data_IF_543318710517
#
_entry.id   IF_543318710517
#
_cell.length_a   1.000
_cell.length_b   1.000
_cell.length_c   1.000
_cell.angle_alpha   90.00
_cell.angle_beta   90.00
_cell.angle_gamma   90.00
#
_symmetry.space_group_name_H-M   'P 1'
#
loop_
_entity.id
_entity.type
_entity.pdbx_description
1 polymer ?
#
# COMPACT_ATOMS: atom_id res chain seq x y z
N UNK A 1 -33.98 14.46 -9.77
CA UNK A 1 -33.45 13.03 -11.17
C UNK A 1 -32.42 12.21 -10.46
N UNK A 2 -31.20 12.50 -9.47
CA UNK A 2 -30.74 11.31 -8.75
C UNK A 2 -31.39 10.67 -7.81
N UNK A 3 -32.99 10.58 -7.14
CA UNK A 3 -33.70 10.39 -6.53
C UNK A 3 -34.26 8.97 -7.22
N UNK A 4 -34.78 9.37 -8.37
CA UNK A 4 -35.27 7.67 -9.05
C UNK A 4 -34.22 6.64 -9.78
N UNK A 5 -32.94 7.32 -9.51
CA UNK A 5 -32.06 6.63 -10.15
C UNK A 5 -31.49 6.12 -9.18
N UNK A 6 -31.78 6.53 -7.72
CA UNK A 6 -31.38 5.71 -6.30
C UNK A 6 -31.99 4.55 -5.86
N UNK A 7 -33.65 4.83 -6.21
CA UNK A 7 -34.64 3.84 -5.99
C UNK A 7 -34.34 2.48 -6.98
N UNK A 8 -34.32 2.94 -8.45
CA UNK A 8 -33.31 1.66 -9.35
C UNK A 8 -32.47 0.97 -9.03
N UNK A 9 -31.54 1.48 -8.55
CA UNK A 9 -30.28 1.41 -7.89
C UNK A 9 -30.81 0.72 -6.84
N UNK A 10 -31.52 0.58 -5.81
CA UNK A 10 -31.81 -0.24 -5.05
C UNK A 10 -33.06 -1.55 -5.33
N UNK A 11 -34.04 -1.54 -6.04
CA UNK A 11 -34.55 -2.64 -6.77
C UNK A 11 -33.60 -3.24 -7.61
N UNK A 12 -33.10 -2.92 -8.16
CA UNK A 12 -31.44 -3.92 -8.84
C UNK A 12 -30.87 -4.87 -8.00
N UNK A 13 -30.62 -4.06 -7.11
CA UNK A 13 -29.74 -4.79 -6.45
C UNK A 13 -30.32 -5.45 -5.57
N UNK A 14 -31.15 -5.15 -4.95
CA UNK A 14 -32.54 -6.08 -4.38
C UNK A 14 -32.98 -7.68 -5.27
N UNK A 15 -33.29 -7.17 -6.32
CA UNK A 15 -33.37 -7.96 -7.37
C UNK A 15 -32.23 -9.11 -7.65
N UNK A 16 -30.55 -8.28 -7.10
CA UNK A 16 -30.01 -9.48 -8.14
C UNK A 16 -29.40 -10.30 -6.93
N UNK A 17 -29.83 -9.70 -5.26
CA UNK A 17 -29.46 -10.48 -3.95
C UNK A 17 -30.66 -11.78 -3.84
N UNK A 18 -31.83 -10.91 -4.06
CA UNK A 18 -32.77 -12.15 -4.19
C UNK A 18 -32.33 -13.37 -5.35
N UNK A 19 -31.81 -13.18 -6.61
CA UNK A 19 -31.69 -14.12 -7.01
C UNK A 19 -30.39 -14.84 -7.23
N UNK A 20 -29.66 -14.56 -6.51
CA UNK A 20 -28.50 -15.11 -5.79
C UNK A 20 -28.60 -15.68 -5.19
N UNK A 21 -29.26 -15.20 -3.81
CA UNK A 21 -30.02 -16.15 -2.74
C UNK A 21 -30.72 -18.34 -3.24
N UNK A 22 -31.44 -17.39 -4.54
CA UNK A 22 -32.10 -18.43 -4.88
C UNK A 22 -31.19 -19.46 -6.04
N UNK A 23 -29.59 -19.10 -6.35
CA UNK A 23 -28.77 -19.52 -6.91
C UNK A 23 -28.11 -20.13 -6.39
N UNK A 24 -28.16 -20.28 -4.86
CA UNK A 24 -27.92 -21.00 -4.14
C UNK A 24 -28.32 -21.90 -3.73
N UNK A 25 -29.79 -21.78 -3.30
CA UNK A 25 -30.39 -23.08 -3.30
C UNK A 25 -30.56 -24.41 -4.31
N UNK A 26 -30.62 -23.40 -5.37
CA UNK A 26 -30.48 -24.59 -6.58
C UNK A 26 -28.85 -25.26 -6.66
N UNK A 27 -28.05 -24.69 -5.86
CA UNK A 27 -26.74 -25.51 -5.98
C UNK A 27 -26.73 -26.50 -4.60
N UNK A 28 -27.28 -25.72 -3.62
CA UNK A 28 -27.55 -26.99 -2.60
C UNK A 28 -28.38 -28.08 -3.08
N UNK A 29 -29.32 -28.07 -3.64
CA UNK A 29 -30.65 -29.35 -4.06
C UNK A 29 -29.83 -29.73 -4.99
N UNK A 30 -28.96 -29.37 -5.93
CA UNK A 30 -27.95 -30.05 -6.93
C UNK A 30 -26.98 -31.03 -6.18
N UNK A 31 -26.51 -30.48 -5.14
CA UNK A 31 -25.50 -31.08 -4.30
C UNK A 31 -26.08 -32.49 -3.48
N UNK A 32 -27.06 -32.46 -3.40
CA UNK A 32 -28.23 -33.40 -2.31
C UNK A 32 -28.64 -34.59 -3.86
N UNK A 33 -28.97 -33.96 -4.80
CA UNK A 33 -29.48 -35.26 -6.62
C UNK A 33 -28.67 -34.58 -7.33
N UNK A 34 -27.80 -35.06 -8.09
CA UNK A 34 -27.35 -34.47 -8.99
C UNK A 34 -27.93 -34.66 -10.80
N UNK A 35 -28.75 -34.98 -10.44
CA UNK A 35 -29.30 -35.35 -11.41
C UNK A 35 -30.23 -34.38 -11.84
N UNK A 36 -31.03 -33.67 -10.49
CA UNK A 36 -31.82 -33.02 -10.68
C UNK A 36 -31.66 -31.34 -11.71
N UNK A 37 -32.88 -30.88 -12.31
CA UNK A 37 -32.87 -29.58 -12.95
C UNK A 37 -31.24 -29.68 -14.01
N UNK A 38 -31.33 -30.72 -14.99
CA UNK A 38 -29.71 -30.17 -15.97
C UNK A 38 -29.74 -28.91 -16.69
N UNK A 39 -28.71 -28.18 -16.35
CA UNK A 39 -28.47 -27.24 -17.05
C UNK A 39 -29.38 -26.10 -16.79
N UNK A 40 -30.18 -26.17 -15.60
CA UNK A 40 -30.85 -24.57 -15.30
C UNK A 40 -29.78 -24.06 -14.49
N UNK A 41 -28.87 -24.55 -13.83
CA UNK A 41 -27.36 -23.57 -12.75
C UNK A 41 -27.05 -23.24 -14.04
N UNK A 42 -26.45 -23.68 -15.22
CA UNK A 42 -25.49 -23.01 -15.92
C UNK A 42 -26.26 -21.74 -16.85
N UNK A 43 -27.98 -21.93 -17.40
CA UNK A 43 -28.54 -20.61 -17.56
C UNK A 43 -28.74 -19.41 -16.61
N UNK A 44 -28.91 -19.84 -14.84
CA UNK A 44 -28.79 -19.12 -14.38
C UNK A 44 -27.87 -18.00 -13.42
N UNK A 45 -26.93 -19.22 -13.84
CA UNK A 45 -25.35 -18.71 -13.72
C UNK A 45 -25.45 -16.98 -14.79
N UNK A 46 -25.26 -17.60 -16.43
CA UNK A 46 -25.18 -16.82 -16.83
C UNK A 46 -26.00 -15.71 -16.70
N UNK A 47 -27.49 -15.46 -16.17
CA UNK A 47 -28.43 -14.30 -16.04
C UNK A 47 -27.78 -13.98 -14.88
N UNK A 48 -27.21 -14.08 -13.66
CA UNK A 48 -26.35 -13.41 -12.78
C UNK A 48 -25.43 -13.02 -13.30
N UNK A 49 -24.37 -13.43 -13.87
CA UNK A 49 -23.89 -12.97 -14.29
C UNK A 49 -23.87 -11.38 -15.01
N UNK A 50 -25.20 -11.52 -15.96
CA UNK A 50 -25.48 -10.26 -16.84
C UNK A 50 -25.97 -9.25 -15.75
N UNK A 51 -27.04 -9.70 -14.65
CA UNK A 51 -27.38 -8.63 -14.09
C UNK A 51 -26.45 -8.17 -12.91
N UNK A 52 -24.98 -8.86 -12.35
CA UNK A 52 -24.21 -8.48 -11.83
C UNK A 52 -23.24 -7.43 -12.59
N UNK A 53 -22.84 -7.56 -13.64
CA UNK A 53 -22.25 -6.46 -14.92
C UNK A 53 -23.12 -5.23 -14.76
N UNK A 54 -24.62 -5.06 -15.05
CA UNK A 54 -25.61 -4.47 -14.60
C UNK A 54 -25.42 -3.52 -13.40
N UNK A 55 -25.64 -4.29 -12.19
CA UNK A 55 -25.24 -3.67 -11.02
C UNK A 55 -23.98 -3.26 -10.88
N UNK A 56 -23.24 -3.48 -11.38
CA UNK A 56 -21.57 -3.10 -11.04
C UNK A 56 -21.62 -1.90 -11.92
N UNK A 57 -22.03 -1.23 -13.53
CA UNK A 57 -21.96 -0.21 -13.88
C UNK A 57 -23.14 0.47 -13.21
N UNK A 58 -23.99 0.36 -12.71
CA UNK A 58 -25.11 1.22 -11.98
C UNK A 58 -24.41 1.67 -10.54
N UNK A 59 -23.20 0.84 -10.12
CA UNK A 59 -22.64 1.85 -8.65
C UNK A 59 -21.27 2.08 -8.69
N UNK A 60 -20.86 2.22 -10.15
CA UNK A 60 -19.35 2.45 -10.52
C UNK A 60 -19.52 3.72 -9.95
N UNK A 61 -20.33 4.78 -10.52
CA UNK A 61 -20.42 6.49 -9.90
C UNK A 61 -20.16 6.40 -8.47
N UNK A 62 -20.38 5.58 -7.37
CA UNK A 62 -20.39 5.65 -5.96
C UNK A 62 -19.09 4.79 -6.05
N UNK A 63 -18.80 3.84 -6.30
CA UNK A 63 -17.25 3.28 -6.25
C UNK A 63 -16.17 4.34 -6.31
N UNK A 64 -16.49 5.20 -7.66
CA UNK A 64 -15.86 6.54 -8.09
C UNK A 64 -15.56 7.46 -7.07
N UNK A 65 -16.20 8.02 -6.59
CA UNK A 65 -16.42 8.96 -5.32
C UNK A 65 -15.67 8.29 -4.31
N UNK A 66 -15.51 6.74 -4.39
CA UNK A 66 -15.30 6.30 -2.42
C UNK A 66 -13.80 6.72 -2.92
N UNK A 67 -13.81 6.07 -4.20
CA UNK A 67 -11.97 5.87 -4.25
C UNK A 67 -11.66 7.13 -4.83
N UNK A 68 -11.83 8.17 -5.33
CA UNK A 68 -11.75 9.55 -5.27
C UNK A 68 -11.57 10.38 -3.97
N UNK A 69 -12.33 10.12 -2.80
CA UNK A 69 -12.43 9.83 -1.29
C UNK A 69 -11.01 9.60 -0.56
N UNK A 70 -10.94 8.60 -1.17
CA UNK A 70 -9.47 7.89 -0.53
C UNK A 70 -8.40 8.35 -1.18
N UNK A 71 -8.29 8.61 -2.15
CA UNK A 71 -7.11 9.26 -3.08
C UNK A 71 -6.62 10.56 -2.84
N UNK A 72 -8.15 11.40 -2.23
CA UNK A 72 -7.75 12.80 -2.02
C UNK A 72 -7.05 12.75 -0.61
N UNK A 73 -7.61 11.86 0.22
CA UNK A 73 -7.40 11.76 1.62
C UNK A 73 -5.78 11.21 1.79
N UNK A 74 -5.51 10.48 1.04
CA UNK A 74 -4.18 9.61 1.20
C UNK A 74 -3.20 10.64 0.44
N UNK A 75 -3.84 11.33 -0.67
CA UNK A 75 -3.07 12.55 -0.99
C UNK A 75 -3.10 14.04 0.04
N UNK A 76 -4.22 14.46 0.80
CA UNK A 76 -3.21 15.59 2.07
C UNK A 76 -2.93 14.94 2.92
N UNK A 77 -2.33 13.36 3.24
CA UNK A 77 -1.75 12.92 4.39
C UNK A 77 -0.01 12.59 3.55
N UNK A 78 0.23 12.84 2.94
CA UNK A 78 0.74 11.86 2.30
C UNK A 78 1.58 13.19 0.99
N UNK A 79 1.12 14.38 0.84
CA UNK A 79 1.69 15.33 0.02
C UNK A 79 2.67 16.51 1.23
N UNK A 80 2.39 16.57 2.73
CA UNK A 80 3.14 17.05 3.32
C UNK A 80 4.69 16.15 3.21
N UNK A 81 4.28 14.61 3.68
CA UNK A 81 5.82 13.80 3.79
C UNK A 81 6.22 13.48 2.51
N UNK A 82 5.46 13.82 1.36
CA UNK A 82 6.38 14.08 -0.19
C UNK A 82 6.89 15.06 -0.35
N UNK A 83 6.56 16.22 0.29
CA UNK A 83 7.63 18.06 0.12
C UNK A 83 8.81 18.01 1.09
N UNK A 84 8.92 16.88 2.55
CA UNK A 84 9.97 16.88 2.89
C UNK A 84 11.36 17.03 2.05
N UNK A 85 12.47 17.24 2.87
CA UNK A 85 13.53 17.35 2.33
C UNK A 85 14.20 15.96 2.56
N UNK A 86 15.14 15.57 1.77
CA UNK A 86 15.92 14.45 2.32
C UNK A 86 16.16 14.17 3.55
N UNK A 87 16.94 14.73 4.28
CA UNK A 87 17.32 14.94 5.51
C UNK A 87 16.16 15.13 6.39
N UNK A 88 14.90 15.56 6.11
CA UNK A 88 13.65 15.45 7.06
C UNK A 88 13.00 13.82 6.72
N UNK A 89 13.21 13.52 5.97
CA UNK A 89 12.63 12.01 5.41
C UNK A 89 12.96 11.17 6.20
N UNK A 90 14.09 11.11 6.57
CA UNK A 90 15.20 10.34 7.03
C UNK A 90 15.09 10.17 8.88
N UNK A 91 15.06 11.57 9.39
CA UNK A 91 14.64 12.34 10.47
C UNK A 91 13.09 11.42 11.06
N UNK A 92 12.13 12.09 10.12
CA UNK A 92 11.31 11.22 10.25
C UNK A 92 10.93 9.55 9.98
N UNK A 93 11.50 8.73 9.57
CA UNK A 93 11.73 7.57 9.61
C UNK A 93 12.59 7.16 10.99
N UNK A 94 13.44 7.80 11.62
CA UNK A 94 13.81 7.78 12.71
C UNK A 94 13.15 7.81 13.81
N UNK A 95 11.90 8.64 13.88
CA UNK A 95 11.32 8.61 14.62
C UNK A 95 10.55 7.79 14.93
N UNK A 96 9.85 7.16 13.83
CA UNK A 96 8.67 6.08 13.59
C UNK A 96 9.51 4.65 14.51
N UNK A 97 10.91 4.64 14.12
CA UNK A 97 11.55 3.46 15.07
C UNK A 97 11.75 3.42 16.29
N UNK A 98 12.06 4.64 16.47
CA UNK A 98 12.20 5.32 17.80
C UNK A 98 10.90 4.92 18.78
N UNK A 99 9.96 5.44 18.32
CA UNK A 99 8.11 5.17 18.67
C UNK A 99 7.94 3.70 18.90
N UNK A 100 8.49 2.84 17.53
CA UNK A 100 8.29 1.26 18.09
C UNK A 100 9.72 0.62 18.82
N UNK A 101 10.51 1.47 18.92
CA UNK A 101 11.18 0.30 19.80
C UNK A 101 10.83 0.39 21.28
N UNK A 102 10.08 2.06 21.28
CA UNK A 102 9.61 2.40 22.76
C UNK A 102 8.78 1.23 23.20
N UNK A 103 7.61 1.08 22.21
CA UNK A 103 6.35 0.01 22.39
C UNK A 103 7.19 -1.21 22.45
N UNK A 104 7.79 -1.53 21.82
CA UNK A 104 8.67 -3.08 21.97
C UNK A 104 9.36 -3.34 23.43
N UNK A 105 9.95 -1.75 23.88
CA UNK A 105 10.44 -1.80 25.23
C UNK A 105 9.61 -2.35 26.46
N UNK A 106 8.29 -1.60 26.14
CA UNK A 106 6.98 -1.69 26.90
C UNK A 106 6.43 -2.87 27.27
N UNK A 107 6.42 -3.57 25.73
CA UNK A 107 6.13 -5.33 25.90
C UNK A 107 6.87 -6.08 26.50
N UNK A 108 8.26 -5.78 26.93
CA UNK A 108 9.40 -6.16 27.54
C UNK A 108 10.11 -7.21 26.67
N UNK A 109 10.21 -6.80 24.81
CA UNK A 109 11.40 -7.37 24.24
C UNK A 109 12.14 -6.70 23.97
N UNK A 110 13.42 -6.66 24.62
CA UNK A 110 14.13 -5.33 24.96
C UNK A 110 15.22 -5.60 24.22
N UNK A 111 15.64 -7.22 23.25
CA UNK A 111 16.38 -7.41 22.25
C UNK A 111 15.72 -6.91 20.72
N UNK A 112 14.46 -6.81 20.51
CA UNK A 112 13.64 -5.99 19.57
C UNK A 112 13.79 -4.49 19.51
N UNK A 113 13.59 -3.95 20.57
CA UNK A 113 13.70 -2.33 20.96
C UNK A 113 14.57 -1.98 20.59
N UNK A 114 15.84 -2.63 20.83
CA UNK A 114 17.05 -2.36 20.67
C UNK A 114 17.85 -2.17 19.18
N UNK A 115 16.87 -3.08 18.12
CA UNK A 115 17.82 -3.55 17.23
C UNK A 115 16.93 -2.47 16.37
N UNK A 116 15.78 -2.03 16.89
CA UNK A 116 14.71 -0.80 16.43
C UNK A 116 15.53 0.25 16.69
N UNK A 117 15.91 0.49 18.12
CA UNK A 117 16.84 1.80 18.32
C UNK A 117 17.90 2.21 17.89
N UNK A 118 19.07 1.31 17.10
CA UNK A 118 20.23 1.24 16.51
C UNK A 118 19.30 1.53 14.69
N UNK A 119 18.68 1.01 14.32
CA UNK A 119 18.07 1.36 13.03
C UNK A 119 17.64 2.90 12.88
N UNK A 120 17.52 3.25 13.84
CA UNK A 120 16.56 4.67 13.87
C UNK A 120 17.72 5.64 14.04
N UNK A 121 19.09 5.31 15.31
CA UNK A 121 20.08 5.58 15.16
C UNK A 121 21.26 6.36 14.04
N UNK A 122 20.68 4.97 12.92
CA UNK A 122 21.49 5.44 11.82
C UNK A 122 20.68 5.98 10.72
N UNK A 123 19.22 6.29 10.65
CA UNK A 123 18.47 7.06 10.07
C UNK A 123 18.54 8.63 10.77
N UNK A 124 18.29 8.84 11.90
CA UNK A 124 18.85 9.81 12.25
C UNK A 124 20.33 10.57 11.96
N UNK A 125 21.51 10.14 12.48
CA UNK A 125 22.76 10.47 11.47
C UNK A 125 22.87 10.69 10.10
N UNK A 126 22.22 9.54 9.62
CA UNK A 126 21.97 10.56 8.13
C UNK A 126 21.29 11.55 7.79
N UNK A 127 20.03 11.24 8.63
CA UNK A 127 19.32 12.25 8.29
C UNK A 127 19.81 13.47 8.59
N UNK A 128 20.44 13.94 9.61
CA UNK A 128 21.07 15.06 10.50
C UNK A 128 22.28 15.31 9.64
N UNK A 129 22.89 14.96 9.12
CA UNK A 129 24.18 15.19 8.02
C UNK A 129 23.86 15.64 6.80
N UNK A 130 22.48 14.79 6.13
CA UNK A 130 21.82 15.48 5.07
C UNK A 130 21.09 16.80 4.91
N UNK A 131 20.46 16.85 6.59
CA UNK A 131 20.29 18.33 6.55
C UNK A 131 21.78 19.37 6.64
N UNK A 132 22.54 19.29 7.24
CA UNK A 132 23.59 19.85 7.53
C UNK A 132 24.32 19.75 6.25
N UNK A 133 24.29 19.25 4.90
CA UNK A 133 24.42 19.23 3.33
C UNK A 133 23.58 20.45 3.06
N UNK A 134 21.98 20.15 2.81
CA UNK A 134 21.56 21.11 2.63
C UNK A 134 21.44 22.57 3.16
N UNK A 135 21.90 22.56 4.09
CA UNK A 135 22.59 24.31 4.89
C UNK A 135 22.94 25.02 4.07
N UNK A 136 24.09 23.87 3.64
CA UNK A 136 25.54 24.37 3.16
C UNK A 136 25.43 24.64 1.62
N UNK A 137 24.04 23.67 0.45
CA UNK A 137 24.12 23.40 -0.54
C UNK A 137 23.12 23.09 -1.08
N UNK A 138 21.47 23.17 -1.43
CA UNK A 138 20.50 22.34 -1.97
C UNK A 138 21.14 21.62 -3.21
N UNK A 139 22.13 21.33 -3.26
CA UNK A 139 22.52 20.93 -5.16
C UNK A 139 22.61 19.18 -4.88
N UNK A 140 22.01 18.65 -6.00
CA UNK A 140 21.91 17.05 -5.98
C UNK A 140 20.82 16.47 -5.10
N UNK A 141 19.87 16.61 -4.97
CA UNK A 141 18.87 15.62 -4.02
C UNK A 141 18.58 14.26 -4.11
N UNK A 142 18.77 14.02 -5.51
CA UNK A 142 18.83 12.76 -6.02
C UNK A 142 19.75 12.15 -5.59
N UNK A 143 20.89 12.53 -5.54
CA UNK A 143 22.38 11.55 -5.65
C UNK A 143 22.91 11.42 -4.03
N UNK A 144 22.32 12.26 -3.43
CA UNK A 144 22.42 12.29 -2.07
C UNK A 144 21.42 11.00 -1.37
N UNK A 145 20.34 11.34 -1.92
CA UNK A 145 19.55 10.30 -1.01
C UNK A 145 19.82 8.13 -1.62
N UNK A 146 20.66 8.65 -2.79
CA UNK A 146 21.13 7.41 -2.98
C UNK A 146 22.24 6.95 -2.20
N UNK A 147 23.17 7.89 -1.86
CA UNK A 147 24.18 7.69 -1.03
C UNK A 147 23.94 7.10 0.29
N UNK A 148 23.06 8.28 0.75
CA UNK A 148 22.46 7.94 1.77
C UNK A 148 22.31 6.19 2.04
N UNK A 149 20.82 5.81 1.28
CA UNK A 149 20.74 4.59 1.25
C UNK A 149 22.00 3.24 1.25
N UNK A 150 23.08 3.83 0.44
CA UNK A 150 23.96 3.02 0.04
C UNK A 150 24.96 2.57 1.41
N UNK A 151 24.81 4.02 2.03
CA UNK A 151 25.75 3.86 3.55
C UNK A 151 25.08 3.10 4.16
N UNK A 152 23.06 3.57 4.68
CA UNK A 152 22.55 2.62 4.86
C UNK A 152 22.57 0.92 4.85
N UNK A 153 22.84 0.91 4.03
CA UNK A 153 22.72 -0.51 3.56
C UNK A 153 24.09 -1.41 4.21
N UNK A 154 25.09 -0.39 3.86
CA UNK A 154 26.30 -0.80 4.45
C UNK A 154 26.47 -1.13 5.84
N UNK A 155 25.85 -0.17 6.59
CA UNK A 155 25.61 -0.03 8.18
C UNK A 155 25.17 -1.07 8.56
N UNK A 156 23.75 -1.68 7.53
CA UNK A 156 22.87 -2.65 8.40
C UNK A 156 23.29 -3.62 7.89
N UNK A 157 24.46 -4.19 6.83
CA UNK A 157 24.99 -5.09 6.57
C UNK A 157 26.00 -5.47 7.75
N UNK A 158 26.96 -4.36 8.46
CA UNK A 158 27.85 -4.59 9.36
C UNK A 158 27.51 -5.06 10.55
N UNK A 159 25.85 -4.80 10.93
CA UNK A 159 25.64 -4.88 12.49
C UNK A 159 25.30 -6.09 12.60
N UNK A 160 25.76 -6.92 13.49
CA UNK A 160 25.17 -8.13 13.32
C UNK A 160 24.04 -8.55 14.28
N UNK A 161 23.73 -7.82 14.94
CA UNK A 161 22.33 -7.96 15.62
C UNK A 161 21.11 -7.77 14.78
N UNK A 162 21.34 -6.70 13.83
CA UNK A 162 20.44 -6.60 12.54
C UNK A 162 20.16 -7.53 12.07
N UNK A 163 20.85 -8.13 11.43
CA UNK A 163 21.34 -8.85 10.33
C UNK A 163 20.48 -10.46 10.70
N UNK A 164 21.13 -10.71 12.11
CA UNK A 164 20.43 -11.75 12.97
C UNK A 164 18.76 -11.55 12.93
N UNK A 165 18.17 -10.84 13.42
CA UNK A 165 16.99 -11.11 13.70
C UNK A 165 16.41 -10.51 12.24
N UNK A 166 16.78 -9.45 11.36
CA UNK A 166 16.35 -9.54 9.79
C UNK A 166 17.00 -9.85 8.88
N UNK A 167 17.56 -11.11 8.58
CA UNK A 167 17.95 -11.70 7.21
C UNK A 167 17.82 -10.94 5.98
N UNK A 168 18.98 -10.54 4.94
CA UNK A 168 18.81 -9.93 3.76
C UNK A 168 18.44 -8.48 3.80
N UNK A 169 17.88 -7.69 5.64
CA UNK A 169 17.18 -6.56 5.60
C UNK A 169 18.38 -5.17 4.57
N UNK A 170 19.54 -5.75 4.53
CA UNK A 170 20.45 -4.45 3.89
C UNK A 170 19.81 -4.44 2.21
N UNK A 171 19.54 -5.21 1.50
CA UNK A 171 19.11 -5.15 0.75
C UNK A 171 17.89 -4.13 0.45
N UNK A 172 17.27 -3.77 1.61
CA UNK A 172 16.03 -2.79 0.93
C UNK A 172 16.18 -1.62 0.51
N UNK A 173 17.45 -1.07 1.20
CA UNK A 173 17.80 0.26 0.73
C UNK A 173 18.23 -0.17 -0.80
N UNK A 174 18.99 -0.86 -1.05
CA UNK A 174 19.39 -1.42 -2.37
C UNK A 174 18.35 -1.39 -3.75
N UNK A 175 17.39 -1.81 -3.40
CA UNK A 175 16.03 -2.29 -3.97
C UNK A 175 15.33 -0.84 -4.54
N UNK A 176 15.38 0.06 -3.55
CA UNK A 176 15.54 1.43 -3.16
C UNK A 176 16.01 2.39 -4.32
N UNK A 177 17.47 2.24 -3.87
CA UNK A 177 18.13 2.93 -5.15
C UNK A 177 17.79 2.37 -6.96
N UNK A 178 18.00 0.93 -7.01
CA UNK A 178 17.78 0.41 -8.23
C UNK A 178 16.37 1.01 -8.53
N UNK A 179 15.32 1.37 -8.01
CA UNK A 179 13.71 1.63 -8.27
C UNK A 179 14.14 3.27 -8.68
N UNK A 180 14.76 3.94 -8.14
CA UNK A 180 14.99 4.94 -8.21
C UNK A 180 15.49 5.19 -9.50
N UNK A 181 16.83 4.84 -9.42
CA UNK A 181 17.24 4.70 -11.10
C UNK A 181 16.96 4.32 -12.15
N UNK A 182 16.00 3.29 -12.09
CA UNK A 182 15.44 2.58 -13.04
C UNK A 182 14.15 3.96 -13.71
N UNK A 183 13.14 4.62 -12.48
CA UNK A 183 12.48 5.32 -12.37
C UNK A 183 12.89 6.90 -13.33
N UNK A 184 13.90 7.13 -13.04
CA UNK A 184 15.05 8.02 -13.28
C UNK A 184 14.92 8.15 -14.93
N UNK A 185 15.67 7.23 -15.61
CA UNK A 185 15.49 6.87 -16.97
C UNK A 185 14.26 6.81 -17.94
N UNK A 186 13.23 6.24 -16.95
CA UNK A 186 11.63 6.14 -17.58
C UNK A 186 11.31 8.03 -17.99
N UNK A 187 11.29 8.42 -17.24
CA UNK A 187 11.40 9.73 -17.15
C UNK A 187 12.06 10.68 -18.15
N UNK A 188 12.90 10.22 -18.52
CA UNK A 188 14.06 10.94 -19.43
C UNK A 188 13.66 10.05 -20.82
N UNK A 189 13.31 9.22 -21.11
CA UNK A 189 12.58 8.71 -22.27
C UNK A 189 11.17 9.18 -22.66
N UNK A 190 10.66 9.66 -21.83
CA UNK A 190 9.37 10.37 -22.57
C UNK A 190 9.59 11.49 -22.13
N UNK A 191 10.28 12.45 -22.53
CA UNK A 191 10.31 13.53 -22.44
C UNK A 191 11.59 14.28 -23.69
N UNK A 192 12.07 13.38 -24.21
CA UNK A 192 12.91 13.09 -25.39
C UNK A 192 11.88 12.46 -26.50
#
# INVERSE_FOLDING_TARGET
>A
MEDKISEYREIVLQTFVMLFIIYVFILIYKHYNPYALPGVEKRFLYLLIILGVIVIIFYIQKLNKLLNFIINTSNKIFKPIISLSVGQKFVLLAIIFLITSAIDLALSKEYLANVDAMIAYYFLVLGVLNLLFEYGSESFPKLRTCLSLIILSILIYYTPQITKLYPKAYLIPIIIVIFILILSKIKIKLIK
#
